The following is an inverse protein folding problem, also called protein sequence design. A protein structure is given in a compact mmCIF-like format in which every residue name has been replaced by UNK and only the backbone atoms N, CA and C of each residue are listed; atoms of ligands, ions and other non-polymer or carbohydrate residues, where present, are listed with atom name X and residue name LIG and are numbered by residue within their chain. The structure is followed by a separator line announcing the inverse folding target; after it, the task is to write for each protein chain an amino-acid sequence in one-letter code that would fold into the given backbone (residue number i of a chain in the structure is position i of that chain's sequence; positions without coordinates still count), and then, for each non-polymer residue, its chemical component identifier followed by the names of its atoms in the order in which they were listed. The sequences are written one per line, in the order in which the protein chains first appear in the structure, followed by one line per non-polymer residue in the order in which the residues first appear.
data_IF_863350075548
#
_entry.id   IF_863350075548
#
_cell.length_a   1.000
_cell.length_b   1.000
_cell.length_c   1.000
_cell.angle_alpha   90.00
_cell.angle_beta   90.00
_cell.angle_gamma   90.00
#
_symmetry.space_group_name_H-M   'P 1'
#
loop_
_entity.id
_entity.type
_entity.pdbx_description
1 polymer ?
#
# COMPACT_ATOMS: atom_id res chain seq x y z
N UNK A 1 3.71 71.81 -15.89
CA UNK A 1 2.44 71.59 -15.00
C UNK A 1 2.34 70.51 -14.14
N UNK A 2 2.98 70.47 -12.79
CA UNK A 2 3.28 69.32 -11.92
C UNK A 2 1.83 68.98 -11.09
N UNK A 3 1.53 67.54 -10.89
CA UNK A 3 0.91 67.17 -9.61
C UNK A 3 0.91 65.66 -9.87
N UNK A 4 1.94 64.69 -8.95
CA UNK A 4 1.67 64.38 -8.00
C UNK A 4 0.49 63.52 -7.70
N UNK A 5 0.84 62.25 -7.36
CA UNK A 5 0.39 61.55 -6.16
C UNK A 5 0.99 60.14 -6.10
N UNK A 6 2.21 60.37 -5.06
CA UNK A 6 1.83 59.55 -3.68
C UNK A 6 3.04 58.39 -3.47
N UNK A 7 3.65 57.87 -3.31
CA UNK A 7 4.23 56.74 -2.93
C UNK A 7 3.16 55.51 -2.15
N UNK A 8 3.63 54.73 -2.11
CA UNK A 8 4.05 53.75 -1.11
C UNK A 8 4.39 52.12 -1.44
N UNK A 9 5.23 51.87 -0.79
CA UNK A 9 6.86 50.97 -0.73
C UNK A 9 6.19 49.98 1.24
N UNK A 10 6.64 48.99 1.23
CA UNK A 10 6.38 47.99 0.12
C UNK A 10 5.92 46.73 1.76
N UNK A 11 4.78 46.21 1.50
CA UNK A 11 4.17 44.90 2.58
C UNK A 11 5.16 43.75 2.47
N UNK A 12 5.51 44.03 3.49
CA UNK A 12 6.68 42.85 3.88
C UNK A 12 5.20 42.29 4.63
N UNK A 13 4.58 40.86 3.79
CA UNK A 13 4.48 39.78 4.50
C UNK A 13 5.35 38.74 5.84
N UNK A 14 5.15 39.40 7.23
CA UNK A 14 6.01 39.18 8.34
C UNK A 14 5.30 37.41 8.07
N UNK A 15 5.86 36.14 8.28
CA UNK A 15 5.06 35.24 8.61
C UNK A 15 5.09 35.20 10.26
N UNK A 16 4.13 35.61 10.47
CA UNK A 16 3.53 35.63 12.12
C UNK A 16 3.60 33.62 12.54
N UNK A 17 4.45 33.45 12.80
CA UNK A 17 3.82 31.98 13.78
C UNK A 17 3.21 31.97 14.46
N UNK A 18 2.00 31.76 14.09
CA UNK A 18 0.74 31.37 15.27
C UNK A 18 0.98 30.00 16.20
N UNK A 19 1.65 30.41 16.91
CA UNK A 19 2.10 29.54 18.43
C UNK A 19 0.56 30.16 19.22
N UNK A 20 -0.54 29.22 19.26
CA UNK A 20 -1.53 29.49 20.28
C UNK A 20 -2.40 28.23 20.30
N UNK A 21 -1.77 27.39 21.26
CA UNK A 21 -2.19 27.38 22.91
C UNK A 21 -4.09 26.55 22.98
N UNK A 22 -3.70 25.74 23.44
CA UNK A 22 -4.46 24.40 23.97
C UNK A 22 -5.52 25.56 25.21
N UNK A 23 -6.72 25.29 25.23
CA UNK A 23 -7.63 25.62 25.94
C UNK A 23 -8.85 25.21 25.56
N UNK A 24 -9.54 24.47 26.04
CA UNK A 24 -11.05 24.17 26.39
C UNK A 24 -11.65 24.90 27.47
N UNK A 25 -12.61 25.81 27.30
CA UNK A 25 -13.82 25.18 27.48
C UNK A 25 -15.03 26.29 26.67
N UNK A 26 -16.28 25.66 26.15
CA UNK A 26 -17.67 26.27 26.65
C UNK A 26 -17.69 27.42 25.84
N UNK A 27 -17.85 27.95 24.56
CA UNK A 27 -18.13 28.81 23.93
C UNK A 27 -18.62 28.55 22.53
N UNK A 28 -19.39 28.91 22.26
CA UNK A 28 -19.97 28.57 20.94
C UNK A 28 -19.16 28.25 19.96
N UNK A 29 -18.42 27.17 19.09
CA UNK A 29 -17.61 27.09 18.47
C UNK A 29 -18.37 27.51 17.06
N UNK A 30 -17.87 28.38 16.32
CA UNK A 30 -18.64 29.10 15.19
C UNK A 30 -18.16 27.77 14.04
N UNK A 31 -19.26 27.77 13.55
CA UNK A 31 -19.80 26.56 12.17
C UNK A 31 -18.64 26.50 11.75
N UNK A 32 -17.74 28.10 11.02
CA UNK A 32 -16.25 27.83 10.58
C UNK A 32 -15.05 26.84 11.03
N UNK A 33 -15.53 26.91 12.20
CA UNK A 33 -13.95 26.70 13.37
C UNK A 33 -14.51 25.00 13.39
N UNK A 34 -15.49 24.55 13.81
CA UNK A 34 -16.22 23.48 13.65
C UNK A 34 -15.83 22.92 11.63
N UNK A 35 -15.55 23.32 11.33
CA UNK A 35 -15.71 22.56 9.60
C UNK A 35 -13.81 22.35 9.38
N UNK A 36 -13.40 23.59 10.23
CA UNK A 36 -12.05 23.30 10.18
C UNK A 36 -11.17 22.52 10.91
N UNK A 37 -11.95 22.31 12.25
CA UNK A 37 -11.11 21.44 12.92
C UNK A 37 -11.78 20.17 11.95
N UNK A 38 -12.94 20.21 10.67
CA UNK A 38 -12.86 18.36 10.46
C UNK A 38 -12.49 18.41 9.28
N UNK A 39 -11.65 19.22 8.80
CA UNK A 39 -11.48 19.37 7.78
C UNK A 39 -9.61 18.99 8.08
N UNK A 40 -8.98 19.53 8.91
CA UNK A 40 -8.02 19.10 9.64
C UNK A 40 -8.01 17.55 10.26
N UNK A 41 -8.95 17.28 10.57
CA UNK A 41 -9.50 15.41 10.93
C UNK A 41 -8.89 14.76 10.16
N UNK A 42 -9.97 15.25 8.52
CA UNK A 42 -9.83 14.29 7.24
C UNK A 42 -8.50 14.47 7.08
N UNK A 43 -7.53 15.17 7.14
CA UNK A 43 -6.39 15.33 6.41
C UNK A 43 -5.57 14.53 7.23
N UNK A 44 -5.74 14.38 8.66
CA UNK A 44 -4.97 13.72 10.02
C UNK A 44 -5.50 12.19 9.85
N UNK A 45 -6.72 11.84 8.93
CA UNK A 45 -7.15 10.56 9.15
C UNK A 45 -6.66 10.01 7.47
N UNK A 46 -5.93 10.86 6.56
CA UNK A 46 -5.87 10.07 5.56
C UNK A 46 -4.06 10.03 5.42
N UNK A 47 -3.69 10.87 5.98
CA UNK A 47 -2.17 10.70 6.66
C UNK A 47 -1.99 9.55 7.72
N UNK A 48 -3.03 9.14 8.21
CA UNK A 48 -3.22 7.50 9.30
C UNK A 48 -2.80 6.79 8.44
N UNK A 49 -3.24 6.48 7.25
CA UNK A 49 -3.43 4.97 6.46
C UNK A 49 -1.77 5.19 5.54
N UNK A 50 -1.56 6.28 5.19
CA UNK A 50 -0.35 6.33 4.70
C UNK A 50 0.91 5.70 5.72
N UNK A 51 0.36 6.42 7.06
CA UNK A 51 0.91 6.09 8.62
C UNK A 51 1.11 4.90 8.95
N UNK A 52 0.05 4.30 8.48
CA UNK A 52 -0.08 2.21 9.19
C UNK A 52 0.24 1.58 8.30
N UNK A 53 0.84 1.94 6.84
CA UNK A 53 1.76 1.37 5.83
C UNK A 53 2.96 1.16 6.28
N UNK A 54 3.31 2.42 6.50
CA UNK A 54 4.95 2.36 7.31
C UNK A 54 5.37 1.93 8.60
N UNK A 55 4.13 2.10 9.20
CA UNK A 55 4.38 1.17 10.62
C UNK A 55 4.14 -0.01 11.02
N UNK A 56 3.85 -0.78 9.98
CA UNK A 56 3.62 -1.87 9.54
C UNK A 56 4.64 -2.85 9.23
N UNK A 57 5.44 -1.98 8.25
CA UNK A 57 6.97 -2.84 8.19
C UNK A 57 7.84 -2.30 8.75
N UNK A 58 7.88 -1.63 9.66
CA UNK A 58 9.06 -1.51 11.16
C UNK A 58 8.73 -2.34 12.12
N UNK A 59 7.18 -2.70 12.31
CA UNK A 59 7.02 -3.59 13.50
C UNK A 59 7.00 -4.80 12.62
N UNK A 60 7.40 -5.15 11.81
CA UNK A 60 7.51 -6.53 10.98
C UNK A 60 9.11 -7.00 11.62
N UNK A 61 9.56 -6.00 11.35
CA UNK A 61 10.98 -6.46 11.46
C UNK A 61 11.46 -6.63 12.63
N UNK A 62 11.07 -5.80 13.40
CA UNK A 62 11.00 -5.55 15.26
C UNK A 62 10.13 -6.92 15.90
N UNK A 63 9.47 -7.84 15.34
CA UNK A 63 8.68 -8.64 15.36
C UNK A 63 9.98 -10.05 15.13
N UNK A 64 10.50 -9.74 13.89
CA UNK A 64 10.79 -10.70 13.31
C UNK A 64 12.71 -11.16 13.49
N UNK A 65 12.96 -9.90 14.00
CA UNK A 65 14.38 -9.78 15.43
C UNK A 65 14.02 -10.73 16.38
N UNK A 66 12.81 -10.60 17.05
CA UNK A 66 12.68 -11.08 18.71
C UNK A 66 12.22 -12.43 18.07
N UNK A 67 11.77 -12.94 17.19
CA UNK A 67 11.88 -14.31 17.18
C UNK A 67 12.89 -14.83 16.53
N UNK A 68 13.81 -14.51 16.15
CA UNK A 68 14.84 -15.01 15.75
C UNK A 68 16.11 -15.02 16.82
N UNK A 69 16.05 -14.13 17.58
CA UNK A 69 17.14 -14.12 18.67
C UNK A 69 16.24 -14.72 19.53
N UNK A 70 14.77 -15.25 19.54
CA UNK A 70 14.23 -16.13 20.75
C UNK A 70 14.62 -17.39 20.46
N UNK A 71 14.41 -17.83 18.94
CA UNK A 71 14.75 -19.03 18.51
C UNK A 71 16.24 -19.80 18.23
N UNK A 72 17.58 -18.72 18.48
CA UNK A 72 18.60 -19.28 18.47
C UNK A 72 19.21 -19.22 19.67
N UNK A 73 18.73 -18.79 20.78
CA UNK A 73 18.98 -18.99 21.71
C UNK A 73 18.16 -20.51 22.47
N UNK A 74 17.01 -20.83 21.86
CA UNK A 74 16.55 -22.12 22.47
C UNK A 74 17.06 -23.14 21.68
N UNK A 75 17.63 -22.78 20.27
CA UNK A 75 18.81 -23.62 19.58
C UNK A 75 19.99 -23.95 19.99
N UNK A 76 20.89 -23.27 20.74
CA UNK A 76 21.94 -22.93 21.27
C UNK A 76 23.16 -22.36 20.13
N UNK A 77 22.88 -22.04 19.11
CA UNK A 77 23.68 -21.35 18.28
C UNK A 77 23.52 -19.70 18.48
N UNK A 78 25.02 -19.80 18.55
CA UNK A 78 25.22 -18.28 18.49
C UNK A 78 25.75 -17.79 17.38
N UNK A 79 24.21 -16.99 17.11
CA UNK A 79 24.04 -16.30 16.20
C UNK A 79 24.17 -15.05 16.82
N UNK A 80 25.36 -13.92 16.16
CA UNK A 80 25.60 -12.25 15.80
C UNK A 80 24.57 -11.81 15.81
N UNK A 81 24.33 -10.48 16.68
CA UNK A 81 23.30 -9.39 16.34
C UNK A 81 23.02 -9.29 14.62
N UNK A 82 24.45 -8.75 14.05
CA UNK A 82 24.54 -8.45 12.92
C UNK A 82 24.28 -9.53 11.90
N UNK A 83 24.53 -10.92 12.19
CA UNK A 83 23.91 -12.13 11.04
C UNK A 83 22.47 -11.91 11.09
N UNK A 84 21.97 -12.06 12.68
CA UNK A 84 20.35 -11.57 12.51
C UNK A 84 20.01 -10.28 11.69
N UNK A 85 20.60 -9.53 11.47
CA UNK A 85 20.39 -7.88 10.77
C UNK A 85 20.20 -8.17 9.34
N UNK A 86 21.80 -8.36 8.84
CA UNK A 86 21.99 -9.26 7.97
C UNK A 86 21.15 -10.16 7.11
N UNK A 87 20.40 -11.39 8.33
CA UNK A 87 19.42 -12.30 7.38
C UNK A 87 18.06 -11.62 7.13
N UNK A 88 17.47 -10.25 8.08
CA UNK A 88 16.26 -9.24 7.89
C UNK A 88 16.73 -9.00 6.73
N UNK A 89 17.66 -8.75 6.56
CA UNK A 89 17.55 -7.50 5.23
C UNK A 89 17.44 -8.50 3.92
N UNK A 90 17.98 -9.48 3.37
CA UNK A 90 18.29 -10.52 2.91
C UNK A 90 16.73 -11.01 2.61
N UNK A 91 15.72 -11.03 3.74
CA UNK A 91 14.92 -11.62 3.79
C UNK A 91 13.18 -10.91 3.06
N UNK A 92 13.61 -9.06 3.60
CA UNK A 92 12.76 -8.31 3.01
C UNK A 92 13.16 -8.18 1.32
N UNK A 93 14.55 -8.09 1.25
CA UNK A 93 14.83 -7.99 -0.33
C UNK A 93 14.23 -8.97 -0.89
N UNK A 94 14.03 -10.35 -0.61
CA UNK A 94 13.78 -11.48 -1.51
C UNK A 94 11.74 -11.40 -1.28
N UNK A 95 11.54 -10.93 -0.05
CA UNK A 95 10.02 -11.05 -0.33
C UNK A 95 9.14 -10.45 -1.14
N UNK A 96 9.61 -9.48 -2.00
CA UNK A 96 9.72 -8.53 -3.27
C UNK A 96 9.43 -10.00 -4.51
N UNK A 97 10.18 -10.81 -4.74
CA UNK A 97 10.33 -11.84 -5.85
C UNK A 97 9.30 -13.33 -6.04
N UNK A 98 8.29 -12.05 -7.00
CA UNK A 98 7.56 -13.21 -7.65
C UNK A 98 8.56 -14.51 -8.12
N UNK A 99 8.12 -15.92 -7.06
CA UNK A 99 8.81 -16.87 -7.58
C UNK A 99 7.61 -17.59 -8.59
N UNK A 100 7.61 -17.61 -9.85
CA UNK A 100 7.00 -18.43 -10.74
C UNK A 100 6.71 -19.85 -10.44
N UNK A 101 5.29 -20.25 -10.37
CA UNK A 101 5.40 -21.56 -9.90
C UNK A 101 6.32 -22.46 -11.12
N UNK A 102 7.07 -23.74 -10.54
CA UNK A 102 7.24 -24.41 -11.72
C UNK A 102 6.84 -25.15 -12.76
N UNK A 103 7.06 -25.02 -13.86
CA UNK A 103 5.95 -25.57 -15.01
C UNK A 103 5.67 -27.15 -14.68
N UNK A 104 4.28 -27.77 -14.25
CA UNK A 104 4.21 -29.13 -13.83
C UNK A 104 2.36 -29.17 -14.20
N UNK A 105 2.33 -30.05 -13.95
CA UNK A 105 0.79 -30.75 -14.36
C UNK A 105 0.01 -29.71 -13.52
N UNK A 106 0.27 -29.92 -12.35
CA UNK A 106 -0.88 -28.65 -11.53
C UNK A 106 -0.83 -27.18 -12.01
N UNK A 107 0.02 -26.67 -12.60
CA UNK A 107 -0.10 -25.26 -12.77
C UNK A 107 -0.59 -25.79 -14.44
N UNK A 108 -0.74 -26.91 -14.91
CA UNK A 108 -1.52 -26.68 -16.24
C UNK A 108 -2.99 -26.94 -16.07
N UNK A 109 -3.24 -27.96 -14.88
CA UNK A 109 -4.83 -27.72 -14.76
C UNK A 109 -5.73 -26.81 -14.00
N UNK A 110 -4.39 -26.59 -13.05
CA UNK A 110 -5.07 -24.58 -12.62
C UNK A 110 -4.99 -23.39 -14.03
N UNK A 111 -4.58 -23.65 -15.09
CA UNK A 111 -4.68 -22.83 -16.26
C UNK A 111 -5.68 -23.30 -16.67
N UNK A 112 -6.08 -24.78 -17.47
CA UNK A 112 -7.27 -24.99 -17.35
C UNK A 112 -8.64 -25.12 -16.85
N UNK A 113 -8.54 -24.87 -15.95
CA UNK A 113 -9.58 -24.24 -14.59
C UNK A 113 -9.88 -22.79 -15.23
N UNK A 114 -9.27 -22.28 -14.86
CA UNK A 114 -9.37 -20.46 -14.99
C UNK A 114 -9.57 -20.49 -16.74
N UNK A 115 -9.07 -21.39 -17.63
CA UNK A 115 -9.78 -21.13 -18.84
C UNK A 115 -11.16 -21.98 -18.95
N UNK A 116 -11.54 -22.43 -18.54
CA UNK A 116 -12.68 -23.10 -18.62
C UNK A 116 -13.75 -22.88 -19.86
N UNK A 117 -14.34 -21.88 -19.20
CA UNK A 117 -15.16 -20.81 -20.33
C UNK A 117 -14.98 -20.47 -21.45
N UNK A 118 -13.62 -20.48 -21.93
CA UNK A 118 -12.83 -20.62 -23.68
C UNK A 118 -12.49 -22.01 -23.78
N UNK A 119 -12.70 -23.08 -22.64
CA UNK A 119 -12.28 -24.61 -23.43
C UNK A 119 -13.79 -24.86 -23.70
N UNK A 120 -14.81 -24.66 -22.66
CA UNK A 120 -16.20 -25.25 -23.81
C UNK A 120 -16.54 -24.82 -24.60
N UNK A 121 -16.89 -23.49 -24.87
CA UNK A 121 -16.86 -23.05 -26.09
C UNK A 121 -15.91 -23.44 -27.50
N UNK A 122 -14.40 -23.80 -27.37
CA UNK A 122 -13.68 -24.15 -28.36
C UNK A 122 -14.09 -25.61 -28.11
N UNK A 123 -14.34 -26.71 -27.34
CA UNK A 123 -14.97 -27.54 -27.87
C UNK A 123 -16.47 -27.86 -28.20
N UNK A 124 -17.29 -26.75 -28.08
CA UNK A 124 -18.78 -26.84 -28.36
C UNK A 124 -18.18 -26.57 -29.69
N UNK A 125 -17.67 -25.42 -30.45
CA UNK A 125 -17.39 -24.99 -31.91
C UNK A 125 -16.56 -26.07 -32.87
N UNK A 126 -15.77 -26.95 -32.03
CA UNK A 126 -15.12 -28.07 -32.91
C UNK A 126 -16.18 -29.59 -32.75
N UNK A 127 -17.00 -29.38 -31.93
CA UNK A 127 -18.06 -30.70 -32.41
C UNK A 127 -19.11 -30.22 -33.26
N UNK A 128 -19.35 -29.03 -33.34
CA UNK A 128 -20.60 -28.31 -34.01
C UNK A 128 -19.78 -28.40 -35.52
N UNK A 129 -18.70 -28.05 -35.62
CA UNK A 129 -18.32 -27.75 -37.21
C UNK A 129 -18.00 -29.25 -37.48
N UNK A 130 -17.39 -30.30 -36.88
CA UNK A 130 -17.18 -31.84 -37.25
C UNK A 130 -18.17 -32.17 -37.44
N UNK A 131 -19.49 -32.32 -36.46
CA UNK A 131 -20.50 -33.01 -36.72
C UNK A 131 -21.59 -32.38 -37.96
N UNK A 132 -21.32 -30.57 -38.06
CA UNK A 132 -21.97 -30.28 -39.60
C UNK A 132 -21.30 -31.03 -40.84
N UNK A 133 -19.91 -30.64 -41.04
CA UNK A 133 -19.18 -31.68 -41.65
C UNK A 133 -19.58 -33.01 -41.98
N UNK A 134 -19.65 -33.77 -41.09
CA UNK A 134 -20.23 -35.03 -41.25
C UNK A 134 -21.39 -35.23 -42.10
N UNK A 135 -22.33 -34.39 -41.27
CA UNK A 135 -24.03 -34.36 -41.76
C UNK A 135 -23.67 -33.95 -43.01
N UNK A 136 -23.09 -32.96 -43.14
CA UNK A 136 -23.35 -32.72 -45.02
C UNK A 136 -22.15 -33.88 -46.12
N UNK A 137 -21.42 -34.32 -45.41
CA UNK A 137 -20.70 -35.38 -46.23
C UNK A 137 -20.94 -36.93 -46.12
N UNK A 138 -22.51 -37.34 -44.97
CA UNK A 138 -23.39 -38.30 -44.87
C UNK A 138 -24.25 -38.03 -45.90
#
# INVERSE_FOLDING_TARGET
MANQSQAQTPYRSAVRAHRRSSSLPEESLSLQETLRVMDVAREMRDQRETAEEMFRRDDLRTQLRDKLVRTAHMSGDNVTEAEIELAIEQFFESAHTYQDPQPGLKSFVAHCWVWRGRLTLAAVTLTTVLGGLWFMFS
#
